data_IF_005734621727
#
_entry.id   IF_005734621727
#
_cell.length_a   1.000
_cell.length_b   1.000
_cell.length_c   1.000
_cell.angle_alpha   90.00
_cell.angle_beta   90.00
_cell.angle_gamma   90.00
#
_symmetry.space_group_name_H-M   'P 1'
#
loop_
_entity.id
_entity.type
_entity.pdbx_description
1 polymer ?
#
# COMPACT_ATOMS: atom_id res chain seq x y z
N UNK A 1 11.40 3.39 -7.61
CA UNK A 1 10.40 3.82 -6.82
C UNK A 1 9.48 3.53 -7.37
N UNK A 2 8.29 3.55 -8.34
CA UNK A 2 7.43 2.67 -8.88
C UNK A 2 7.72 1.55 -8.68
N UNK A 3 8.86 0.73 -9.52
CA UNK A 3 9.14 -0.57 -8.77
C UNK A 3 8.43 -1.12 -7.56
N UNK A 4 8.76 -0.45 -6.41
CA UNK A 4 8.68 -0.54 -4.74
C UNK A 4 7.12 -0.70 -4.51
N UNK A 5 6.16 0.07 -5.23
CA UNK A 5 5.12 0.30 -4.80
C UNK A 5 4.23 -0.96 -5.40
N UNK A 6 4.25 -1.07 -6.65
CA UNK A 6 4.45 -2.58 -7.49
C UNK A 6 4.44 -3.81 -6.82
N UNK A 7 5.60 -4.22 -6.79
CA UNK A 7 5.84 -5.35 -5.63
C UNK A 7 5.10 -4.86 -4.53
N UNK A 8 5.00 -4.23 -3.30
CA UNK A 8 4.63 -3.99 -2.50
C UNK A 8 3.05 -4.76 -2.75
N UNK A 9 2.52 -4.34 -3.84
CA UNK A 9 0.85 -4.61 -4.22
C UNK A 9 0.59 -5.99 -4.20
N UNK A 10 2.14 -6.64 -4.93
CA UNK A 10 1.49 -8.15 -5.22
C UNK A 10 2.25 -8.75 -3.59
N UNK A 11 2.72 -8.33 -2.78
CA UNK A 11 3.03 -9.07 -1.45
C UNK A 11 1.61 -8.92 -0.69
N UNK A 12 0.85 -7.50 -1.10
CA UNK A 12 -0.64 -7.92 -0.55
C UNK A 12 -1.15 -8.93 -0.83
N UNK A 13 -1.57 -9.08 -2.46
CA UNK A 13 -2.07 -10.22 -2.65
C UNK A 13 -1.63 -10.97 -2.04
N UNK A 14 -0.66 -11.92 -2.18
CA UNK A 14 -0.28 -12.87 -1.11
C UNK A 14 -0.24 -13.32 0.01
N UNK A 15 -0.77 -12.14 0.49
CA UNK A 15 -1.04 -12.48 1.95
C UNK A 15 -2.80 -12.32 1.88
N UNK A 16 -3.72 -12.46 1.05
CA UNK A 16 -5.21 -12.14 0.45
C UNK A 16 -6.14 -10.77 0.98
N UNK A 17 -5.20 -9.70 0.58
CA UNK A 17 -5.54 -8.53 0.31
C UNK A 17 -5.93 -8.54 -0.96
N UNK A 18 -7.07 -8.32 -1.38
CA UNK A 18 -7.48 -8.30 -2.90
C UNK A 18 -7.75 -7.08 -3.57
N UNK A 19 -6.11 -6.84 -4.29
CA UNK A 19 -6.07 -4.97 -4.76
C UNK A 19 -6.59 -5.23 -6.51
N UNK A 20 -7.64 -4.98 -6.77
CA UNK A 20 -7.48 -4.73 -7.79
C UNK A 20 -6.95 -3.72 -9.38
N UNK A 21 -6.77 -3.75 -10.34
CA UNK A 21 -6.26 -2.74 -10.98
C UNK A 21 -6.51 -1.23 -10.93
N UNK A 22 -8.05 -1.09 -10.64
CA UNK A 22 -8.10 0.16 -9.91
C UNK A 22 -7.07 0.65 -9.03
N UNK A 23 -7.72 0.10 -8.02
CA UNK A 23 -7.32 0.37 -6.54
C UNK A 23 -5.53 0.42 -7.10
N UNK A 24 -4.94 0.00 -7.77
CA UNK A 24 -3.45 -0.12 -7.68
C UNK A 24 -3.40 1.33 -8.33
N UNK A 25 -3.81 1.83 -9.76
CA UNK A 25 -3.98 3.31 -10.20
C UNK A 25 -4.19 4.27 -9.35
N UNK A 26 -4.99 3.79 -8.26
CA UNK A 26 -5.24 5.08 -7.03
C UNK A 26 -3.98 4.85 -6.02
N UNK A 27 -3.64 3.90 -5.71
CA UNK A 27 -2.16 3.80 -4.87
C UNK A 27 -1.13 4.66 -5.42
N UNK A 28 -1.17 4.17 -6.80
CA UNK A 28 -0.01 5.20 -7.68
C UNK A 28 0.04 6.79 -7.46
N UNK A 29 -1.64 7.20 -7.67
CA UNK A 29 -2.39 8.52 -7.66
C UNK A 29 -1.34 9.21 -6.15
N UNK A 30 -1.66 8.21 -5.52
CA UNK A 30 -1.78 8.65 -3.40
C UNK A 30 0.16 8.45 -3.67
N UNK A 31 0.71 7.94 -4.24
CA UNK A 31 1.90 7.68 -3.38
C UNK A 31 2.83 8.95 -4.51
N UNK A 32 2.49 9.37 -5.56
CA UNK A 32 2.64 10.54 -6.70
C UNK A 32 2.25 11.78 -5.82
N UNK A 33 1.07 11.82 -5.74
CA UNK A 33 0.47 13.22 -4.44
C UNK A 33 1.02 13.26 -3.42
N UNK A 34 1.65 12.63 -2.78
CA UNK A 34 1.84 12.80 -0.88
C UNK A 34 3.59 12.18 -1.12
N UNK A 35 4.19 11.43 -2.09
CA UNK A 35 5.28 11.84 -2.26
C UNK A 35 5.86 10.34 -0.69
N UNK A 36 7.29 10.30 -1.08
CA UNK A 36 8.51 9.11 -0.12
C UNK A 36 8.54 10.11 1.41
N UNK A 37 8.39 11.29 1.63
CA UNK A 37 9.38 11.68 2.56
C UNK A 37 8.65 11.96 3.99
N UNK A 38 7.56 11.67 4.03
CA UNK A 38 6.17 11.30 5.04
C UNK A 38 5.88 9.86 4.97
N UNK A 39 6.83 9.20 5.43
CA UNK A 39 6.17 7.75 6.07
C UNK A 39 4.90 7.72 6.35
N UNK A 40 4.42 8.47 7.28
CA UNK A 40 3.44 7.71 8.01
C UNK A 40 2.02 8.42 7.12
N UNK A 41 2.74 9.39 6.55
CA UNK A 41 1.24 10.26 5.44
C UNK A 41 0.93 9.18 4.24
N UNK A 42 2.56 8.56 3.58
CA UNK A 42 2.25 7.73 2.58
C UNK A 42 1.50 6.51 3.08
N UNK A 43 1.89 5.86 4.51
CA UNK A 43 1.16 4.45 4.69
C UNK A 43 -0.44 4.83 4.89
N UNK A 44 -0.87 5.88 5.51
CA UNK A 44 -2.35 6.14 5.77
C UNK A 44 -2.65 6.38 4.20
N UNK A 45 -2.45 7.22 3.24
CA UNK A 45 -2.86 7.36 2.32
C UNK A 45 -3.16 6.06 1.30
N UNK A 46 -1.57 4.84 1.29
CA UNK A 46 -2.38 3.73 0.73
C UNK A 46 -3.07 2.91 1.40
N UNK A 47 -3.29 2.92 2.69
CA UNK A 47 -3.82 1.89 3.50
C UNK A 47 -5.73 2.41 2.91
N UNK A 48 -5.68 3.59 2.62
CA UNK A 48 -7.26 3.98 2.13
C UNK A 48 -7.63 3.53 1.13
N UNK A 49 -6.53 3.29 0.17
CA UNK A 49 -6.77 3.25 -1.15
C UNK A 49 -6.73 1.58 -1.62
N UNK A 50 -6.15 0.91 -0.37
CA UNK A 50 -5.81 -0.65 -0.61
C UNK A 50 -6.73 -1.84 0.34
N UNK A 51 -6.99 -1.33 1.53
CA UNK A 51 -7.76 -2.07 2.35
C UNK A 51 -9.42 -1.45 2.48
N UNK A 52 -9.44 -2.58 2.65
CA UNK A 52 -11.43 -2.06 2.49
C UNK A 52 -12.11 -2.75 3.30
N UNK A 53 -11.21 -3.69 4.38
CA UNK A 53 -11.94 -4.08 5.54
C UNK A 53 -10.65 -3.80 6.90
N UNK A 54 -11.74 -3.91 7.96
CA UNK A 54 -10.07 -3.37 8.97
C UNK A 54 -9.63 -4.88 9.43
N UNK A 55 -9.62 -6.01 8.65
CA UNK A 55 -8.76 -7.14 8.70
C UNK A 55 -7.94 -6.92 7.55
N UNK A 56 -7.77 -6.31 6.54
CA UNK A 56 -7.26 -6.28 5.33
C UNK A 56 -6.93 -4.72 5.81
N UNK A 57 -6.77 -4.05 6.37
CA UNK A 57 -6.20 -2.83 6.84
C UNK A 57 -4.70 -3.27 8.16
N UNK A 58 -5.14 -4.44 9.30
CA UNK A 58 -4.50 -5.13 9.71
C UNK A 58 -3.41 -5.57 9.46
N UNK A 59 -3.42 -6.25 7.84
CA UNK A 59 -2.54 -6.83 7.16
C UNK A 59 -1.90 -5.68 6.89
N UNK A 60 -2.19 -4.84 5.92
CA UNK A 60 -1.65 -4.00 5.58
C UNK A 60 -0.65 -3.01 6.24
N UNK A 61 -0.96 -2.96 7.16
CA UNK A 61 -0.08 -2.18 8.09
C UNK A 61 1.20 -2.66 8.41
N UNK A 62 0.66 -4.22 8.85
CA UNK A 62 1.92 -5.48 8.73
C UNK A 62 3.05 -5.62 7.93
N UNK A 63 2.42 -5.81 6.90
CA UNK A 63 3.04 -5.67 5.65
C UNK A 63 3.72 -4.37 5.30
N UNK A 64 3.15 -3.62 5.36
CA UNK A 64 3.56 -1.92 5.10
C UNK A 64 5.21 -1.84 6.17
N UNK A 65 4.80 -2.16 7.57
CA UNK A 65 6.04 -1.96 8.12
C UNK A 65 7.13 -2.93 7.90
N UNK A 66 6.73 -4.22 7.54
CA UNK A 66 7.95 -5.18 6.90
C UNK A 66 8.69 -4.80 5.77
N UNK A 67 7.93 -4.26 4.83
CA UNK A 67 8.61 -4.40 3.03
C UNK A 67 9.18 -2.52 3.47
N UNK A 68 8.59 -1.37 3.86
CA UNK A 68 9.37 -0.24 4.06
C UNK A 68 10.44 -0.57 5.04
N UNK A 69 10.73 -0.93 5.86
CA UNK A 69 11.61 -1.04 7.36
C UNK A 69 13.03 -1.10 6.54
N UNK A 70 13.02 -1.77 5.63
CA UNK A 70 14.49 -1.94 4.84
C UNK A 70 15.00 -0.93 3.97
#
# INVERSE_FOLDING_TARGET
>A
MQSSLVSFIQVLRTHDVRVSPAETLDAMNVATTLGYADRGLLRDGLAMTLAKTPEEEAVFLTCFDRYFRQ
#
